data_IF_584766672154
#
_entry.id   IF_584766672154
#
_cell.length_a   1.000
_cell.length_b   1.000
_cell.length_c   1.000
_cell.angle_alpha   90.00
_cell.angle_beta   90.00
_cell.angle_gamma   90.00
#
_symmetry.space_group_name_H-M   'P 1'
#
loop_
_entity.id
_entity.type
_entity.pdbx_description
1 polymer ?
#
# COMPACT_ATOMS: atom_id res chain seq x y z
N UNK A 1 -25.52 -19.55 50.20
CA UNK A 1 -24.09 -19.15 49.69
C UNK A 1 -24.04 -19.78 47.66
N UNK A 2 -24.55 -20.64 47.68
CA UNK A 2 -24.99 -21.43 46.11
C UNK A 2 -25.45 -20.52 45.11
N UNK A 3 -26.40 -19.72 45.68
CA UNK A 3 -26.92 -18.66 44.23
C UNK A 3 -26.17 -17.15 44.28
N UNK A 4 -25.17 -16.76 45.23
CA UNK A 4 -24.36 -15.92 44.58
C UNK A 4 -23.09 -16.21 43.53
N UNK A 5 -22.69 -17.52 43.39
CA UNK A 5 -21.72 -18.52 42.77
C UNK A 5 -22.31 -18.85 41.33
N UNK A 6 -23.28 -18.65 41.44
CA UNK A 6 -24.42 -18.79 39.89
C UNK A 6 -24.69 -17.12 39.45
N UNK A 7 -24.83 -17.00 40.08
CA UNK A 7 -24.64 -15.22 39.32
C UNK A 7 -23.69 -14.80 38.47
N UNK A 8 -22.24 -15.38 39.99
CA UNK A 8 -21.30 -14.82 39.17
C UNK A 8 -20.85 -15.58 38.21
N UNK A 9 -20.95 -16.73 38.13
CA UNK A 9 -20.76 -17.81 36.81
C UNK A 9 -21.87 -17.19 35.72
N UNK A 10 -22.31 -17.02 35.71
CA UNK A 10 -23.43 -16.30 34.79
C UNK A 10 -23.04 -15.03 34.27
N UNK A 11 -22.68 -14.17 34.95
CA UNK A 11 -21.87 -12.64 34.99
C UNK A 11 -20.72 -12.86 33.99
N UNK A 12 -19.69 -14.33 34.44
CA UNK A 12 -18.38 -14.54 33.40
C UNK A 12 -18.40 -15.41 32.02
N UNK A 13 -19.46 -16.10 32.32
CA UNK A 13 -19.95 -16.38 30.72
C UNK A 13 -20.91 -15.41 30.15
N UNK A 14 -21.39 -14.08 30.37
CA UNK A 14 -22.03 -13.18 29.63
C UNK A 14 -20.62 -12.11 29.00
N UNK A 15 -19.85 -12.20 29.81
CA UNK A 15 -18.49 -11.27 29.48
C UNK A 15 -17.76 -12.26 28.75
N UNK A 16 -17.44 -14.17 28.75
CA UNK A 16 -16.93 -14.61 27.30
C UNK A 16 -17.46 -14.43 26.32
N UNK A 17 -18.71 -14.27 26.16
CA UNK A 17 -19.73 -14.23 25.33
C UNK A 17 -20.12 -12.99 24.79
N UNK A 18 -19.32 -11.93 25.25
CA UNK A 18 -19.30 -10.66 24.55
C UNK A 18 -18.48 -10.58 23.46
N UNK A 19 -18.21 -11.14 22.40
CA UNK A 19 -17.80 -10.53 21.37
C UNK A 19 -17.52 -9.33 20.73
N UNK A 20 -17.41 -8.35 21.67
CA UNK A 20 -17.53 -6.77 21.00
C UNK A 20 -16.43 -7.45 19.03
N UNK A 21 -17.43 -7.26 19.05
CA UNK A 21 -16.84 -7.13 17.09
C UNK A 21 -16.92 -5.62 17.28
N UNK A 22 -15.66 -5.04 17.89
CA UNK A 22 -15.49 -3.48 16.83
C UNK A 22 -15.69 -3.35 15.55
N UNK A 23 -16.78 -2.52 15.47
CA UNK A 23 -16.97 -2.01 14.86
C UNK A 23 -16.21 -1.01 13.98
N UNK A 24 -15.36 -1.43 13.17
CA UNK A 24 -13.85 0.11 13.16
C UNK A 24 -14.97 0.69 11.84
N UNK A 25 -14.70 2.08 12.25
CA UNK A 25 -14.97 3.16 11.49
C UNK A 25 -13.78 3.78 10.50
N UNK A 26 -13.29 3.14 9.49
CA UNK A 26 -12.54 3.91 8.15
C UNK A 26 -13.03 4.35 7.71
N UNK A 27 -12.87 6.03 7.69
CA UNK A 27 -12.86 7.15 6.48
C UNK A 27 -11.86 7.01 5.47
N UNK A 28 -12.14 6.72 4.17
CA UNK A 28 -11.47 6.39 2.66
C UNK A 28 -11.99 7.76 2.23
N UNK A 29 -11.09 7.66 0.99
CA UNK A 29 -11.17 8.77 0.03
C UNK A 29 -12.02 8.32 -0.53
N UNK A 30 -12.92 9.25 -1.20
CA UNK A 30 -14.22 8.48 -2.17
C UNK A 30 -13.85 8.01 -3.30
N UNK A 31 -12.41 8.13 -3.88
CA UNK A 31 -12.04 6.87 -4.76
C UNK A 31 -11.38 5.85 -4.39
N UNK A 32 -11.36 5.57 -3.34
CA UNK A 32 -11.01 4.23 -2.66
C UNK A 32 -12.01 3.83 -2.04
N UNK A 33 -11.57 2.40 -1.93
CA UNK A 33 -12.62 1.29 -1.22
C UNK A 33 -11.45 0.53 -0.27
N UNK A 34 -12.22 0.50 0.96
CA UNK A 34 -11.43 -0.29 1.63
C UNK A 34 -11.47 -1.79 2.53
N UNK A 35 -10.95 -3.03 3.31
CA UNK A 35 -11.37 -3.96 3.71
C UNK A 35 -10.22 -4.05 4.43
N UNK A 36 -10.63 -5.02 5.60
CA UNK A 36 -9.76 -5.33 6.68
C UNK A 36 -8.89 -6.73 6.67
N UNK A 37 -7.97 -6.78 6.87
CA UNK A 37 -7.49 -8.19 6.86
C UNK A 37 -7.94 -8.82 8.37
N UNK A 38 -8.61 -9.86 8.25
CA UNK A 38 -8.73 -10.73 9.36
C UNK A 38 -7.23 -11.31 10.17
N UNK A 39 -6.66 -10.00 10.90
CA UNK A 39 -5.74 -10.69 12.17
C UNK A 39 -5.92 -10.70 13.23
N UNK A 40 -5.29 -11.29 14.34
CA UNK A 40 -5.22 -11.63 15.68
C UNK A 40 -5.32 -10.63 16.50
N UNK A 41 -5.19 -9.11 15.76
CA UNK A 41 -4.36 -7.74 16.50
C UNK A 41 -6.06 -7.21 16.81
N UNK A 42 -5.79 -6.04 17.94
CA UNK A 42 -7.26 -5.69 19.29
C UNK A 42 -7.43 -4.70 17.81
N UNK A 43 -6.56 -3.63 17.19
CA UNK A 43 -6.99 -3.16 15.86
C UNK A 43 -6.68 -3.52 14.31
N UNK A 44 -8.01 -3.69 13.64
CA UNK A 44 -7.88 -4.36 12.60
C UNK A 44 -6.81 -3.88 11.56
N UNK A 45 -5.88 -4.17 10.57
CA UNK A 45 -5.11 -3.78 9.73
C UNK A 45 -6.22 -3.65 8.32
N UNK A 46 -6.01 -1.82 7.93
CA UNK A 46 -6.89 -1.82 6.54
C UNK A 46 -5.94 -2.08 5.26
N UNK A 47 -6.73 -2.55 4.39
CA UNK A 47 -6.24 -2.50 2.96
C UNK A 47 -6.78 -1.56 2.14
N UNK A 48 -6.39 -0.60 1.62
CA UNK A 48 -7.08 0.59 0.66
C UNK A 48 -6.85 -0.19 -1.22
N UNK A 49 -7.71 0.35 -1.70
CA UNK A 49 -7.88 -0.58 -3.44
C UNK A 49 -8.38 1.48 -4.16
N UNK A 50 -7.27 1.97 -4.35
CA UNK A 50 -7.83 3.18 -5.03
C UNK A 50 -8.11 3.14 -6.54
N UNK A 51 -9.57 4.12 -7.23
CA UNK A 51 -9.16 4.05 -8.17
C UNK A 51 -9.17 5.50 -8.73
N UNK A 52 -7.99 6.10 -9.85
CA UNK A 52 -7.53 7.06 -9.79
C UNK A 52 -7.47 7.02 -11.38
N UNK A 53 -7.78 8.44 -12.05
CA UNK A 53 -7.47 8.57 -13.35
C UNK A 53 -5.80 9.13 -13.59
N UNK A 54 -4.65 8.96 -12.72
CA UNK A 54 -3.54 9.19 -12.97
C UNK A 54 -2.87 9.51 -11.54
N UNK A 55 -2.03 9.26 -11.62
CA UNK A 55 -0.82 9.36 -10.06
C UNK A 55 -0.47 10.66 -10.64
N UNK A 56 -0.44 11.85 -9.39
CA UNK A 56 -0.04 12.87 -9.37
C UNK A 56 -0.40 14.08 -10.68
N UNK A 57 -1.87 13.37 -11.55
CA UNK A 57 -2.43 14.56 -12.30
C UNK A 57 -2.82 15.78 -11.76
N UNK A 58 -2.59 17.15 -12.60
CA UNK A 58 -3.40 18.06 -12.31
C UNK A 58 -5.28 18.32 -12.11
N UNK A 59 -5.56 17.29 -12.67
CA UNK A 59 -6.81 17.50 -13.74
C UNK A 59 -7.66 16.52 -12.76
N UNK A 60 -7.17 15.29 -11.54
CA UNK A 60 -8.04 14.63 -10.76
C UNK A 60 -7.03 13.66 -10.12
N UNK A 61 -6.61 14.41 -8.83
CA UNK A 61 -5.61 13.93 -7.65
C UNK A 61 -6.25 13.29 -6.87
N UNK A 62 -6.61 12.32 -6.33
CA UNK A 62 -7.10 12.16 -5.59
C UNK A 62 -6.20 12.84 -4.47
N UNK A 63 -6.33 13.09 -2.70
CA UNK A 63 -5.98 13.62 -1.98
C UNK A 63 -5.50 12.35 -1.05
N UNK A 64 -4.18 11.80 -1.57
CA UNK A 64 -3.93 10.86 -0.37
C UNK A 64 -3.55 11.44 0.83
N UNK A 65 -3.14 12.70 1.35
CA UNK A 65 -3.11 13.21 2.40
C UNK A 65 -3.97 12.97 3.66
N UNK A 66 -5.30 12.27 3.07
CA UNK A 66 -6.47 11.66 4.07
C UNK A 66 -6.56 10.74 4.10
N UNK A 67 -5.72 9.70 3.72
CA UNK A 67 -5.73 8.32 4.03
C UNK A 67 -5.13 8.17 5.81
N UNK A 68 -5.58 7.02 6.43
CA UNK A 68 -4.91 7.39 7.75
C UNK A 68 -4.35 6.04 7.61
N UNK A 69 -2.69 6.83 8.11
CA UNK A 69 -1.56 6.20 8.71
C UNK A 69 -1.43 4.64 9.35
N UNK A 70 -2.62 5.06 10.72
CA UNK A 70 -1.96 3.74 11.28
C UNK A 70 -3.06 2.67 11.76
N UNK A 71 -3.55 2.96 10.55
CA UNK A 71 -4.33 1.64 10.27
C UNK A 71 -4.25 0.74 8.74
N UNK A 72 -3.71 2.15 7.78
CA UNK A 72 -3.27 1.11 6.40
C UNK A 72 -2.17 0.30 6.38
N UNK A 73 -2.39 -0.60 6.01
CA UNK A 73 -0.96 -1.52 5.81
C UNK A 73 -0.46 -1.90 4.37
N UNK A 74 -1.90 -1.93 3.97
CA UNK A 74 -1.35 -1.97 1.97
C UNK A 74 -2.83 -0.93 1.56
N UNK A 75 -1.50 -0.86 0.14
CA UNK A 75 -2.59 0.62 -0.59
C UNK A 75 -2.28 0.12 -2.43
N UNK A 76 -3.56 -0.60 -3.06
CA UNK A 76 -3.30 -0.43 -4.25
C UNK A 76 -3.96 0.75 -5.31
N UNK A 77 -3.34 1.12 -6.06
CA UNK A 77 -2.95 2.62 -7.01
C UNK A 77 -3.77 1.52 -8.68
N UNK A 78 -5.30 2.03 -8.53
CA UNK A 78 -5.41 1.12 -9.94
C UNK A 78 -5.91 2.54 -10.94
N UNK A 79 -4.83 3.03 -12.01
CA UNK A 79 -4.90 3.89 -12.78
C UNK A 79 -6.44 3.36 -13.87
N UNK A 80 -7.14 4.81 -14.69
CA UNK A 80 -7.99 4.16 -15.34
C UNK A 80 -7.12 4.68 -17.09
N UNK A 81 -7.76 3.78 -17.78
CA UNK A 81 -7.23 3.56 -18.89
C UNK A 81 -7.19 5.43 -20.20
N UNK A 82 -7.63 5.99 -19.38
CA UNK A 82 -7.47 8.07 -20.12
C UNK A 82 -6.12 7.92 -19.74
N UNK A 83 -5.00 8.14 -21.10
CA UNK A 83 -3.80 8.08 -21.45
C UNK A 83 -3.53 9.18 -20.55
N UNK A 84 -3.31 9.49 -19.33
CA UNK A 84 -2.76 10.67 -18.57
C UNK A 84 -1.09 10.20 -17.94
N UNK A 85 -0.42 11.05 -18.64
CA UNK A 85 0.93 11.02 -18.09
C UNK A 85 0.97 11.40 -17.25
N UNK A 86 1.38 10.13 -15.71
CA UNK A 86 1.44 10.40 -14.27
C UNK A 86 2.65 10.59 -13.93
N UNK A 87 2.83 11.11 -12.59
CA UNK A 87 3.64 11.20 -11.88
C UNK A 87 3.99 11.03 -10.44
N UNK A 88 4.89 10.13 -9.87
CA UNK A 88 4.91 9.67 -8.53
C UNK A 88 6.14 10.80 -8.08
N UNK A 89 5.33 11.73 -8.00
CA UNK A 89 6.57 12.56 -7.28
C UNK A 89 5.91 13.08 -6.03
N UNK A 90 6.69 13.89 -5.07
CA UNK A 90 6.71 14.88 -3.97
C UNK A 90 6.46 14.28 -2.94
N UNK A 91 6.65 12.92 -2.63
CA UNK A 91 6.39 12.81 -1.00
C UNK A 91 5.24 12.37 -0.80
N UNK A 92 4.01 12.16 -1.73
CA UNK A 92 2.81 12.20 -1.65
C UNK A 92 2.12 10.74 -0.17
N UNK A 93 3.02 10.30 -0.49
CA UNK A 93 2.28 9.11 0.48
C UNK A 93 3.92 8.79 1.58
N UNK A 94 4.37 9.71 2.40
CA UNK A 94 5.51 9.98 3.14
C UNK A 94 4.64 9.51 4.47
N UNK A 95 3.54 10.47 4.67
CA UNK A 95 2.86 10.09 6.15
C UNK A 95 2.76 8.82 6.56
N UNK A 96 2.33 7.48 5.30
CA UNK A 96 1.94 6.44 5.77
C UNK A 96 2.97 5.64 5.74
N UNK A 97 3.72 5.47 6.97
CA UNK A 97 5.05 5.28 7.79
C UNK A 97 4.39 3.55 8.52
N UNK A 98 3.59 2.94 8.08
CA UNK A 98 2.91 1.92 8.48
C UNK A 98 2.85 0.69 7.15
N UNK A 99 2.92 1.42 6.25
CA UNK A 99 2.41 1.37 4.63
C UNK A 99 3.45 -0.11 4.32
N UNK A 100 2.79 -1.35 4.61
CA UNK A 100 3.89 -2.99 4.14
C UNK A 100 3.55 -3.16 2.51
N UNK A 101 2.84 -2.85 2.01
CA UNK A 101 2.66 -2.83 0.31
C UNK A 101 2.02 -1.89 -0.63
N UNK A 102 2.54 -1.68 -1.02
CA UNK A 102 2.54 -0.46 -2.09
C UNK A 102 2.31 -1.24 -3.62
N UNK A 103 1.33 -1.16 -4.28
CA UNK A 103 0.78 -1.50 -5.54
C UNK A 103 -0.17 -0.64 -6.38
N UNK A 104 0.99 -0.46 -7.47
CA UNK A 104 0.66 0.66 -8.85
C UNK A 104 0.43 -0.36 -9.95
N UNK A 105 -1.18 -0.18 -10.76
CA UNK A 105 -1.64 -0.99 -11.59
C UNK A 105 -2.21 -0.54 -12.71
N UNK A 106 -2.28 -0.65 -13.84
CA UNK A 106 -2.13 -0.36 -15.09
C UNK A 106 -1.77 1.70 -14.86
N UNK A 107 -1.00 2.41 -14.33
CA UNK A 107 -0.75 3.64 -14.22
C UNK A 107 0.36 3.87 -15.11
N UNK A 108 -0.02 4.59 -16.51
CA UNK A 108 0.79 5.65 -17.14
C UNK A 108 2.22 6.35 -16.74
N UNK A 109 2.90 5.98 -15.94
CA UNK A 109 4.00 7.22 -15.79
C UNK A 109 5.28 6.26 -15.84
N UNK A 110 6.06 7.58 -16.38
CA UNK A 110 7.55 6.93 -17.12
C UNK A 110 8.38 7.12 -16.10
N UNK A 111 8.07 7.29 -14.77
CA UNK A 111 9.30 7.80 -14.06
C UNK A 111 8.70 7.24 -12.24
N UNK A 112 9.66 6.62 -11.69
CA UNK A 112 9.95 6.34 -10.64
C UNK A 112 10.96 7.26 -9.92
N UNK A 113 10.56 8.31 -9.56
CA UNK A 113 11.02 9.15 -8.76
C UNK A 113 12.21 8.97 -7.69
N UNK A 114 13.49 9.94 -7.07
CA UNK A 114 14.06 9.41 -6.04
C UNK A 114 13.29 9.71 -4.63
N UNK A 115 12.51 10.76 -4.55
CA UNK A 115 11.17 11.20 -3.50
C UNK A 115 10.39 10.43 -3.28
N UNK A 116 9.82 9.52 -4.39
CA UNK A 116 8.70 8.85 -4.41
C UNK A 116 8.04 8.15 -3.37
N UNK A 117 9.31 7.16 -2.72
CA UNK A 117 8.63 6.43 -1.76
C UNK A 117 9.06 6.97 -0.55
N UNK A 118 9.90 8.14 -0.52
CA UNK A 118 9.90 8.77 1.23
C UNK A 118 9.20 8.40 1.80
N UNK A 119 9.34 8.47 3.17
CA UNK A 119 8.22 7.63 4.20
C UNK A 119 7.71 6.74 4.44
N UNK A 120 7.91 6.02 3.62
CA UNK A 120 7.40 4.64 3.56
C UNK A 120 8.38 3.60 4.39
N UNK A 121 8.68 3.64 5.59
CA UNK A 121 9.89 3.12 6.53
C UNK A 121 9.37 1.67 6.58
N UNK A 122 8.15 0.80 6.64
CA UNK A 122 8.09 -0.14 7.11
C UNK A 122 7.47 -0.72 5.48
N UNK A 123 8.15 0.02 4.46
CA UNK A 123 7.50 -0.97 3.51
C UNK A 123 7.98 -2.31 2.99
N UNK A 124 7.59 -3.39 2.84
CA UNK A 124 8.14 -4.80 2.28
C UNK A 124 7.19 -5.08 1.40
N UNK A 125 6.64 -4.70 0.82
CA UNK A 125 6.16 -5.01 -0.78
C UNK A 125 5.86 -3.89 -1.64
N UNK A 126 6.84 -4.15 -2.96
CA UNK A 126 6.42 -2.83 -3.90
C UNK A 126 5.99 -3.69 -5.02
N UNK A 127 5.02 -3.26 -5.93
CA UNK A 127 4.48 -3.45 -7.28
C UNK A 127 3.71 -2.18 -8.09
N UNK A 128 4.84 -2.37 -9.22
CA UNK A 128 4.74 -1.34 -9.82
C UNK A 128 4.37 -1.75 -11.52
N UNK A 129 3.70 -1.54 -11.79
CA UNK A 129 2.83 -2.32 -13.54
C UNK A 129 2.43 -0.90 -14.26
N UNK A 130 2.97 -0.60 -14.98
CA UNK A 130 3.21 0.67 -16.08
C UNK A 130 2.43 -0.03 -17.32
N UNK A 131 1.46 0.60 -17.87
CA UNK A 131 0.75 0.83 -19.03
C UNK A 131 0.25 -0.35 -19.60
N UNK A 132 -0.94 -0.26 -20.91
CA UNK A 132 -1.23 -1.41 -21.42
C UNK A 132 -0.24 -2.24 -21.78
N UNK A 133 -0.34 -3.41 -22.68
CA UNK A 133 0.85 -4.56 -23.50
C UNK A 133 1.04 -4.23 -25.06
N UNK A 134 1.12 -3.02 -25.40
CA UNK A 134 1.00 -2.25 -26.81
C UNK A 134 2.14 -2.37 -27.06
N UNK A 135 2.53 -1.87 -28.23
CA UNK A 135 3.59 -2.08 -29.04
C UNK A 135 4.33 -0.38 -28.96
N UNK A 136 3.79 0.73 -28.07
CA UNK A 136 4.46 1.87 -27.74
C UNK A 136 4.38 2.55 -26.55
N UNK A 137 5.17 1.38 -25.64
CA UNK A 137 5.38 1.75 -24.19
C UNK A 137 6.42 2.97 -23.77
N UNK A 138 6.10 3.46 -23.19
CA UNK A 138 7.00 4.75 -22.53
C UNK A 138 7.84 4.03 -21.69
N UNK A 139 9.26 4.64 -22.26
CA UNK A 139 10.36 4.04 -21.05
C UNK A 139 9.71 4.34 -19.56
N UNK A 140 10.12 3.13 -18.66
CA UNK A 140 9.80 3.13 -17.33
C UNK A 140 11.20 3.83 -16.47
N UNK A 141 11.55 5.03 -16.21
CA UNK A 141 12.95 4.74 -15.36
C UNK A 141 12.87 4.86 -14.11
N UNK A 142 13.61 4.28 -13.42
CA UNK A 142 13.84 4.45 -12.05
C UNK A 142 14.96 5.30 -11.89
N UNK A 143 14.28 6.49 -10.28
CA UNK A 143 15.47 6.92 -9.98
C UNK A 143 16.37 6.26 -9.41
N UNK A 144 17.86 7.15 -9.34
CA UNK A 144 19.12 6.79 -8.53
C UNK A 144 18.76 6.38 -7.26
N UNK A 145 17.94 7.18 -6.63
CA UNK A 145 18.03 6.99 -4.62
C UNK A 145 16.56 6.74 -4.45
N UNK A 146 15.57 6.34 -5.63
CA UNK A 146 14.30 5.87 -5.24
C UNK A 146 14.12 4.24 -4.49
N UNK A 147 14.72 3.63 -4.56
CA UNK A 147 14.47 2.20 -3.63
C UNK A 147 15.66 2.39 -2.73
N UNK A 148 15.97 3.30 -2.34
CA UNK A 148 17.33 3.66 -1.13
C UNK A 148 16.54 3.85 -0.01
N UNK A 149 15.60 4.55 -0.41
CA UNK A 149 14.24 5.24 0.76
C UNK A 149 13.64 3.74 1.43
N UNK A 150 13.72 2.54 0.74
CA UNK A 150 12.53 1.19 1.28
C UNK A 150 13.18 0.10 1.97
N UNK A 151 14.48 0.57 2.94
CA UNK A 151 14.75 -0.73 3.08
C UNK A 151 14.62 -1.91 3.64
N UNK A 152 13.38 -1.71 4.05
CA UNK A 152 12.73 -2.95 4.63
C UNK A 152 12.02 -4.04 3.55
N UNK A 153 12.24 -3.28 2.36
CA UNK A 153 11.61 -3.84 1.08
C UNK A 153 12.39 -5.70 0.88
N UNK A 154 11.08 -6.10 1.15
CA UNK A 154 11.54 -7.96 0.95
C UNK A 154 10.92 -8.01 -0.54
N UNK A 155 10.16 -7.39 -1.54
CA UNK A 155 9.50 -8.01 -2.71
C UNK A 155 9.38 -7.11 -3.55
N UNK A 156 10.19 -7.06 -4.64
CA UNK A 156 10.28 -5.69 -5.60
C UNK A 156 9.31 -6.81 -6.79
N UNK A 157 8.01 -5.92 -7.48
CA UNK A 157 7.74 -6.45 -9.28
C UNK A 157 7.71 -5.43 -9.63
N UNK A 158 8.54 -5.19 -10.96
CA UNK A 158 8.81 -4.06 -11.58
C UNK A 158 8.28 -5.00 -13.33
N UNK A 159 7.71 -6.27 -13.29
CA UNK A 159 7.49 -7.10 -13.88
C UNK A 159 6.89 -6.30 -15.32
N UNK A 160 7.04 -7.06 -16.77
CA UNK A 160 6.32 -6.20 -17.23
C UNK A 160 6.63 -4.48 -18.00
N UNK A 161 7.50 -3.94 -17.27
CA UNK A 161 7.33 -2.20 -17.42
C UNK A 161 8.51 -2.32 -18.94
N UNK A 162 8.82 -1.34 -19.46
CA UNK A 162 9.45 -1.42 -20.32
C UNK A 162 11.01 -0.42 -19.69
N UNK A 163 11.66 -1.43 -18.89
CA UNK A 163 12.73 -0.84 -18.53
C UNK A 163 14.10 -1.23 -19.14
N UNK A 164 15.01 -0.63 -19.92
CA UNK A 164 15.78 -0.34 -20.41
C UNK A 164 16.96 -0.64 -19.64
N UNK A 165 17.40 0.23 -18.55
CA UNK A 165 18.59 0.31 -17.52
C UNK A 165 18.08 0.52 -16.38
N UNK A 166 18.80 -0.15 -15.19
CA UNK A 166 18.49 0.44 -13.83
C UNK A 166 19.78 1.55 -13.49
N UNK A 167 19.56 2.27 -12.37
CA UNK A 167 20.82 3.02 -12.35
C UNK A 167 21.97 1.72 -11.81
N UNK A 168 22.83 2.74 -11.65
CA UNK A 168 23.95 2.16 -10.58
C UNK A 168 23.55 2.20 -9.43
N UNK A 169 23.90 1.16 -8.70
CA UNK A 169 23.72 1.00 -7.32
C UNK A 169 22.06 0.67 -7.17
N UNK A 170 20.80 0.33 -7.80
CA UNK A 170 19.50 0.77 -7.71
C UNK A 170 19.23 -0.08 -6.26
N UNK A 171 19.92 -1.18 -6.17
CA UNK A 171 19.18 -2.32 -5.01
C UNK A 171 19.91 -1.81 -3.58
N UNK A 172 21.24 -0.99 -3.87
CA UNK A 172 22.28 -0.92 -2.68
C UNK A 172 21.26 -0.85 -1.49
N UNK A 173 21.53 -0.95 -0.21
CA UNK A 173 20.95 -1.23 0.96
C UNK A 173 19.78 -1.86 1.14
N UNK A 174 19.62 -2.33 0.09
CA UNK A 174 17.61 -3.35 0.43
C UNK A 174 18.25 -5.04 0.80
N UNK A 175 19.30 -5.28 2.19
CA UNK A 175 19.70 -6.25 2.18
C UNK A 175 18.27 -6.90 2.58
N UNK A 176 17.54 -7.21 2.37
CA UNK A 176 16.15 -7.86 3.11
C UNK A 176 15.22 -8.90 1.56
N UNK A 177 15.96 -7.82 0.20
CA UNK A 177 15.00 -8.30 -1.08
C UNK A 177 15.46 -9.84 -0.78
N UNK A 178 14.03 -10.78 -1.00
CA UNK A 178 13.91 -11.45 -1.94
C UNK A 178 13.58 -12.24 -2.96
N UNK A 179 14.38 -13.07 -3.70
CA UNK A 179 14.00 -14.00 -4.79
C UNK A 179 12.32 -13.76 -5.46
N UNK A 180 11.85 -14.69 -4.52
CA UNK A 180 10.18 -15.25 -4.56
C UNK A 180 9.45 -14.96 -3.16
N UNK A 181 8.26 -14.57 -3.23
CA UNK A 181 7.30 -14.48 -2.18
C UNK A 181 6.61 -15.59 -1.79
N UNK A 182 6.27 -16.12 -1.00
CA UNK A 182 5.68 -17.44 -0.20
C UNK A 182 4.55 -17.30 -1.26
N UNK A 183 4.07 -18.58 -1.75
CA UNK A 183 2.47 -18.53 -2.17
C UNK A 183 1.55 -19.18 -0.58
N UNK A 184 1.17 -17.65 -0.82
CA UNK A 184 0.02 -17.86 0.68
C UNK A 184 -1.33 -18.49 0.66
#
# INVERSE_FOLDING_TARGET
>A
MMDQLKFIILFLTLLVHSKHGYAMNYAAPTDCQWTTLKNHQIEPSVLLTCHVSGVGTQMDSTNFSLIQSLHTVGLTIICDDRYVEGRLTNSSLAHLNHLQSLKFERCSFSELADDALHGLVELKNLTVHTGKYEENRSVFNIGPTSLMKVRELEYLDLAGNNIISLPEYAFCGLINLKATKPQS
#
